data_IF_401278031249
#
_entry.id   IF_401278031249
#
_cell.length_a   1.000
_cell.length_b   1.000
_cell.length_c   1.000
_cell.angle_alpha   90.00
_cell.angle_beta   90.00
_cell.angle_gamma   90.00
#
_symmetry.space_group_name_H-M   'P 1'
#
loop_
_entity.id
_entity.type
_entity.pdbx_description
1 polymer ?
#
# COMPACT_ATOMS: atom_id res chain seq x y z
N UNK A 1 -16.27 5.17 -17.05
CA UNK A 1 -16.98 6.23 -17.52
C UNK A 1 -17.73 6.11 -18.63
N UNK A 2 -19.24 6.36 -17.92
CA UNK A 2 -19.79 6.06 -19.67
C UNK A 2 -20.03 7.36 -20.05
N UNK A 3 -19.40 7.43 -21.17
CA UNK A 3 -18.96 9.29 -21.59
C UNK A 3 -20.31 10.20 -22.17
N UNK A 4 -21.76 9.41 -22.07
CA UNK A 4 -22.82 10.01 -22.16
C UNK A 4 -23.73 10.88 -21.04
N UNK A 5 -23.05 10.55 -19.72
CA UNK A 5 -24.11 10.94 -19.10
C UNK A 5 -23.51 11.46 -17.99
N UNK A 6 -22.54 11.27 -17.27
CA UNK A 6 -21.53 11.83 -16.01
C UNK A 6 -21.66 10.72 -14.85
N UNK A 7 -22.48 9.63 -14.99
CA UNK A 7 -22.83 9.24 -13.43
C UNK A 7 -21.72 7.98 -13.72
N UNK A 8 -20.74 7.74 -12.33
CA UNK A 8 -20.15 7.35 -11.85
C UNK A 8 -20.46 5.77 -11.89
N UNK A 9 -19.25 4.85 -12.63
CA UNK A 9 -20.05 3.53 -12.79
C UNK A 9 -19.34 2.94 -11.76
N UNK A 10 -19.91 2.16 -10.25
CA UNK A 10 -19.68 1.81 -9.54
C UNK A 10 -18.96 0.29 -10.08
N UNK A 11 -17.70 0.40 -10.09
CA UNK A 11 -16.39 -0.93 -10.54
C UNK A 11 -16.33 -1.48 -9.36
N UNK A 12 -16.98 -1.95 -8.21
CA UNK A 12 -16.63 -2.73 -7.31
C UNK A 12 -17.31 -2.45 -6.00
N UNK A 13 -18.39 -3.69 -5.15
CA UNK A 13 -19.05 -2.43 -4.02
C UNK A 13 -19.74 -4.21 -3.67
N UNK A 14 -20.37 -4.24 -2.35
CA UNK A 14 -21.03 -5.63 -1.88
C UNK A 14 -22.05 -5.84 -3.20
N UNK A 15 -22.40 -5.42 -4.19
CA UNK A 15 -23.40 -5.70 -5.28
C UNK A 15 -23.18 -6.15 -6.73
N UNK A 16 -21.40 -5.70 -6.99
CA UNK A 16 -20.98 -5.57 -7.95
C UNK A 16 -19.50 -6.30 -7.83
N UNK A 17 -19.46 -7.45 -8.85
CA UNK A 17 -18.45 -8.10 -8.67
C UNK A 17 -18.30 -9.36 -7.52
N UNK A 18 -17.84 -10.66 -7.37
CA UNK A 18 -17.70 -11.62 -6.96
C UNK A 18 -16.17 -11.58 -6.00
N UNK A 19 -16.41 -12.13 -4.77
CA UNK A 19 -14.60 -11.92 -3.58
C UNK A 19 -15.22 -11.25 -2.54
N UNK A 20 -14.26 -11.12 -1.52
CA UNK A 20 -14.39 -10.58 -0.17
C UNK A 20 -15.00 -8.65 -0.55
N UNK A 21 -16.19 -8.54 0.24
CA UNK A 21 -16.37 -7.24 0.29
C UNK A 21 -15.30 -6.25 0.71
N UNK A 22 -15.57 -4.62 0.48
CA UNK A 22 -14.34 -4.21 0.90
C UNK A 22 -15.39 -3.95 2.51
N UNK A 23 -14.43 -3.78 3.30
CA UNK A 23 -14.53 -2.95 4.78
C UNK A 23 -14.07 -1.77 5.00
N UNK A 24 -12.87 -1.56 4.72
CA UNK A 24 -12.38 -0.05 4.71
C UNK A 24 -11.00 -0.05 3.90
N UNK A 25 -11.69 0.11 2.87
CA UNK A 25 -10.16 0.48 1.98
C UNK A 25 -9.68 1.30 2.00
N UNK A 26 -8.12 1.87 1.77
CA UNK A 26 -7.41 3.15 1.62
C UNK A 26 -6.30 3.74 0.97
N UNK A 27 -6.21 2.46 0.55
CA UNK A 27 -4.99 2.87 -0.44
C UNK A 27 -5.47 2.40 -2.06
N UNK A 28 -5.05 2.38 -2.79
CA UNK A 28 -4.78 1.76 -3.97
C UNK A 28 -3.95 1.82 -5.14
N UNK A 29 -3.43 0.59 -6.17
CA UNK A 29 -2.25 1.41 -7.26
C UNK A 29 -2.91 0.25 -8.25
N UNK A 30 -1.95 0.95 -9.42
CA UNK A 30 -2.71 -0.05 -10.52
C UNK A 30 -1.61 -0.58 -10.97
N UNK A 31 -1.86 -1.73 -11.50
CA UNK A 31 -0.62 -3.03 -12.35
C UNK A 31 -0.48 -2.50 -13.48
N UNK A 32 0.71 -3.32 -14.25
CA UNK A 32 1.06 -2.85 -15.79
C UNK A 32 -0.15 -3.63 -16.45
N UNK A 33 -0.38 -5.15 -15.99
CA UNK A 33 -1.73 -5.60 -16.39
C UNK A 33 -2.74 -4.78 -16.60
N UNK A 34 -3.43 -3.13 -15.83
CA UNK A 34 -4.50 -2.64 -15.69
C UNK A 34 -5.29 -3.56 -14.70
N UNK A 35 -5.05 -4.62 -14.14
CA UNK A 35 -5.62 -5.10 -12.84
C UNK A 35 -5.25 -3.81 -11.57
N UNK A 36 -6.42 -3.52 -10.38
CA UNK A 36 -6.41 -2.48 -9.58
C UNK A 36 -5.56 -3.28 -8.36
N UNK A 37 -4.96 -2.84 -7.02
CA UNK A 37 -4.58 -3.32 -6.21
C UNK A 37 -5.16 -2.32 -5.55
N UNK A 38 -5.84 -3.10 -4.23
CA UNK A 38 -6.41 -2.16 -2.74
C UNK A 38 -5.89 -2.78 -1.67
N UNK A 39 -5.56 -1.75 -0.96
CA UNK A 39 -5.02 -2.43 0.73
C UNK A 39 -6.58 -2.14 1.66
N UNK A 40 -7.01 -3.24 2.28
CA UNK A 40 -7.89 -2.69 3.39
C UNK A 40 -7.42 -3.03 4.39
N UNK A 41 -8.09 -1.87 5.35
CA UNK A 41 -7.63 -1.65 6.67
C UNK A 41 -8.40 -2.24 7.42
N UNK A 42 -9.37 -3.17 7.41
CA UNK A 42 -10.16 -3.66 8.87
C UNK A 42 -9.84 -5.18 8.59
N UNK A 43 -10.43 -5.28 6.97
CA UNK A 43 -9.66 -7.29 6.96
C UNK A 43 -8.11 -7.08 6.76
N UNK A 44 -7.34 -6.28 6.69
CA UNK A 44 -6.03 -6.55 6.66
C UNK A 44 -5.60 -7.36 5.79
N UNK A 45 -6.01 -6.76 4.73
CA UNK A 45 -5.54 -7.68 3.10
C UNK A 45 -4.91 -6.56 2.17
N UNK A 46 -4.42 -7.31 1.12
CA UNK A 46 -4.31 -7.05 -0.25
C UNK A 46 -4.98 -7.74 -1.05
N UNK A 47 -6.34 -6.83 -1.48
CA UNK A 47 -6.74 -7.41 -2.64
C UNK A 47 -6.26 -7.13 -4.22
N UNK A 48 -6.23 -7.64 -4.99
CA UNK A 48 -6.17 -7.69 -6.71
C UNK A 48 -7.57 -7.67 -7.10
N UNK A 49 -8.02 -6.31 -7.85
CA UNK A 49 -9.74 -6.46 -8.03
C UNK A 49 -9.21 -6.02 -9.75
N UNK A 50 -10.32 -6.49 -10.66
CA UNK A 50 -10.50 -6.89 -12.42
C UNK A 50 -11.06 -5.51 -11.98
N UNK A 51 -11.00 -4.35 -12.57
CA UNK A 51 -11.89 -2.92 -12.79
C UNK A 51 -12.58 -2.97 -13.76
N UNK A 52 -12.42 -4.17 -14.74
CA UNK A 52 -14.12 -4.27 -15.65
C UNK A 52 -15.18 -5.13 -14.96
N UNK A 53 -15.10 -6.17 -14.34
CA UNK A 53 -16.12 -7.17 -13.62
C UNK A 53 -16.64 -6.84 -12.11
N UNK A 54 -15.42 -5.96 -11.44
CA UNK A 54 -15.35 -5.94 -10.19
C UNK A 54 -14.85 -7.10 -9.25
N UNK A 55 -14.70 -7.86 -9.38
CA UNK A 55 -14.35 -9.23 -8.92
C UNK A 55 -12.55 -8.73 -8.29
N UNK A 56 -12.85 -9.55 -7.18
CA UNK A 56 -11.96 -9.47 -5.97
C UNK A 56 -11.39 -10.83 -5.66
N UNK A 57 -9.93 -10.82 -5.87
CA UNK A 57 -9.15 -11.56 -4.96
C UNK A 57 -7.70 -11.45 -3.73
N UNK A 58 -8.08 -12.46 -3.05
CA UNK A 58 -7.18 -11.81 -1.74
C UNK A 58 -5.71 -12.30 -2.54
N UNK A 59 -4.76 -11.20 -2.09
CA UNK A 59 -3.62 -11.73 -3.23
C UNK A 59 -3.01 -11.97 -2.05
N UNK A 60 -2.60 -11.03 -1.04
CA UNK A 60 -2.16 -11.32 0.41
C UNK A 60 -2.74 -11.20 2.19
N UNK A 61 -2.51 -11.85 2.91
CA UNK A 61 -3.75 -11.78 4.34
C UNK A 61 -2.30 -12.60 5.00
N UNK A 62 -3.33 -12.69 6.51
CA UNK A 62 -2.78 -13.48 7.28
C UNK A 62 -2.64 -14.99 7.27
N UNK A 63 -3.48 -15.38 6.14
CA UNK A 63 -3.33 -17.05 5.45
C UNK A 63 -3.50 -16.89 4.11
N UNK A 64 -2.97 -15.87 3.68
CA UNK A 64 -2.51 -15.85 2.03
C UNK A 64 -1.06 -15.29 2.28
N UNK A 65 -0.20 -16.10 1.27
CA UNK A 65 1.09 -15.98 1.52
C UNK A 65 2.21 -16.02 2.71
N UNK A 66 3.18 -16.04 2.84
CA UNK A 66 4.00 -15.54 3.84
C UNK A 66 4.92 -14.65 4.30
N UNK A 67 5.14 -14.05 5.76
CA UNK A 67 5.46 -13.20 6.33
C UNK A 67 4.79 -12.68 7.17
N UNK A 68 5.17 -11.08 7.73
CA UNK A 68 4.35 -10.73 8.24
C UNK A 68 2.92 -10.29 7.91
N UNK A 69 1.96 -10.22 8.88
CA UNK A 69 0.63 -10.23 8.89
C UNK A 69 0.96 -8.64 8.53
N UNK A 70 -0.56 -8.34 8.23
CA UNK A 70 -0.45 -6.25 7.94
C UNK A 70 -0.60 -5.95 9.34
N UNK A 71 -0.89 -4.65 9.42
CA UNK A 71 -1.77 -3.45 11.00
C UNK A 71 -2.24 -2.59 10.32
N UNK A 72 -3.31 -2.58 10.15
CA UNK A 72 -3.93 -0.90 9.72
C UNK A 72 -3.34 -0.68 8.33
N UNK A 73 -3.22 -1.66 7.10
CA UNK A 73 -2.46 -1.09 6.04
C UNK A 73 -3.13 0.16 5.14
N UNK A 74 -2.45 1.22 4.73
CA UNK A 74 -2.83 2.31 4.51
C UNK A 74 -2.29 3.39 3.13
N UNK A 75 -0.92 2.81 2.63
CA UNK A 75 -0.56 2.98 1.76
C UNK A 75 0.08 1.96 1.22
N UNK A 76 -0.11 2.39 -0.17
CA UNK A 76 0.22 1.18 -1.72
C UNK A 76 1.03 1.91 -2.72
N UNK A 77 2.03 1.12 -2.89
CA UNK A 77 2.76 1.62 -4.47
C UNK A 77 3.43 0.44 -5.03
N UNK A 78 4.07 0.62 -6.49
CA UNK A 78 4.44 -0.07 -7.52
C UNK A 78 5.82 -0.07 -7.55
N UNK A 79 6.58 -1.01 -7.27
CA UNK A 79 8.26 -0.81 -7.74
C UNK A 79 8.35 -0.94 -9.49
N UNK A 80 9.81 -0.73 -9.75
CA UNK A 80 9.38 -0.75 -11.52
C UNK A 80 9.56 -2.52 -12.13
N UNK A 81 10.12 -3.07 -10.78
CA UNK A 81 9.68 -4.85 -10.77
C UNK A 81 8.23 -5.32 -11.04
N UNK A 82 7.40 -4.48 -10.49
CA UNK A 82 6.14 -5.20 -10.34
C UNK A 82 6.10 -5.87 -9.04
N UNK A 83 6.90 -5.38 -7.70
CA UNK A 83 7.09 -6.03 -6.37
C UNK A 83 5.78 -4.67 -5.53
N UNK A 84 5.32 -4.67 -5.10
CA UNK A 84 3.96 -4.31 -4.25
C UNK A 84 4.77 -3.73 -2.65
N UNK A 85 4.72 -2.51 -2.60
CA UNK A 85 5.08 -2.05 -1.68
C UNK A 85 3.57 -1.30 -0.71
N UNK A 86 3.22 -2.29 0.55
CA UNK A 86 2.39 -2.07 1.39
C UNK A 86 2.97 -1.26 2.53
N UNK A 87 2.15 0.24 3.03
CA UNK A 87 2.28 1.01 4.26
C UNK A 87 1.57 0.91 5.24
N UNK A 88 1.52 0.21 6.27
CA UNK A 88 1.15 0.15 7.77
C UNK A 88 1.35 1.25 8.44
N UNK A 89 0.58 0.51 9.83
CA UNK A 89 1.29 1.05 11.17
C UNK A 89 2.71 0.66 11.62
N UNK A 90 3.09 -0.32 11.27
CA UNK A 90 4.66 -0.70 11.88
C UNK A 90 5.68 -0.55 10.83
N UNK A 91 5.36 0.30 8.99
CA UNK A 91 6.42 0.38 8.06
C UNK A 91 5.86 -0.13 6.98
N UNK A 92 7.01 0.04 5.97
CA UNK A 92 7.23 -0.70 4.80
C UNK A 92 6.88 -2.21 4.58
N UNK A 93 6.46 -3.44 4.11
CA UNK A 93 6.61 -4.45 3.57
C UNK A 93 6.48 -4.48 1.96
N UNK A 94 7.06 -5.09 1.38
CA UNK A 94 7.33 -5.49 0.43
C UNK A 94 6.51 -6.98 0.08
N UNK A 95 5.52 -7.02 -1.12
CA UNK A 95 5.00 -8.30 -1.29
C UNK A 95 5.10 -8.59 -2.72
N UNK A 96 5.13 -9.73 -3.15
CA UNK A 96 5.45 -10.80 -4.39
C UNK A 96 4.05 -10.58 -4.94
N UNK A 97 3.74 -10.44 -6.28
CA UNK A 97 2.41 -10.23 -7.26
C UNK A 97 2.22 -11.31 -7.50
N UNK A 98 2.86 -12.96 -7.20
CA UNK A 98 2.33 -14.02 -7.15
C UNK A 98 2.05 -14.80 -6.71
N UNK A 99 3.13 -14.88 -5.38
CA UNK A 99 2.93 -15.30 -4.32
C UNK A 99 2.07 -14.95 -2.93
N UNK A 100 1.76 -13.70 -3.00
CA UNK A 100 2.03 -12.89 -2.18
C UNK A 100 2.37 -13.00 -0.79
N UNK A 101 3.75 -13.68 -1.11
CA UNK A 101 4.48 -13.28 0.36
C UNK A 101 5.38 -11.84 0.69
N UNK A 102 5.40 -11.89 1.72
CA UNK A 102 5.60 -10.30 2.88
C UNK A 102 6.93 -10.44 3.03
N UNK A 103 7.85 -9.22 2.91
CA UNK A 103 9.03 -8.86 3.33
C UNK A 103 9.43 -7.43 3.78
N UNK A 104 9.62 -7.80 5.29
CA UNK A 104 9.56 -6.07 5.27
C UNK A 104 10.85 -5.24 4.93
N UNK A 105 10.70 -4.32 4.37
CA UNK A 105 11.86 -3.45 3.95
C UNK A 105 12.44 -2.18 5.01
N UNK A 106 11.00 -1.77 5.88
CA UNK A 106 11.58 -0.48 6.56
C UNK A 106 11.06 -0.57 7.99
N UNK A 107 11.35 -0.55 9.18
CA UNK A 107 10.50 -0.41 10.07
C UNK A 107 11.19 -0.38 11.47
N UNK A 108 10.65 -0.37 12.32
CA UNK A 108 11.62 -0.05 13.65
C UNK A 108 12.84 -0.99 14.03
N UNK A 109 12.86 -2.06 13.37
CA UNK A 109 13.83 -3.36 13.50
C UNK A 109 14.65 -3.36 12.17
N UNK A 110 14.27 -2.90 11.28
CA UNK A 110 14.82 -2.78 9.80
C UNK A 110 15.34 -1.37 9.54
N UNK A 111 16.47 -1.23 9.14
CA UNK A 111 17.18 -0.25 8.71
C UNK A 111 17.35 1.08 9.51
N UNK A 112 18.79 1.70 8.88
CA UNK A 112 18.81 2.81 10.24
C UNK A 112 18.33 4.25 9.63
N UNK A 113 18.72 5.51 10.73
CA UNK A 113 17.97 6.23 10.48
C UNK A 113 16.66 6.73 11.45
N UNK A 114 16.25 8.18 10.82
CA UNK A 114 15.06 8.73 11.97
C UNK A 114 13.63 7.75 11.63
N UNK A 115 12.95 7.76 12.19
CA UNK A 115 11.81 6.97 12.32
C UNK A 115 11.17 7.79 11.60
N UNK A 116 9.47 7.57 11.54
CA UNK A 116 8.54 8.28 11.34
C UNK A 116 7.78 8.16 12.06
N UNK A 117 6.45 8.65 12.85
CA UNK A 117 5.42 8.45 13.54
C UNK A 117 4.08 8.04 13.38
N UNK A 118 3.75 8.83 12.01
CA UNK A 118 2.33 8.76 12.15
C UNK A 118 2.85 8.94 10.01
N UNK A 119 3.26 7.89 9.56
CA UNK A 119 2.84 7.60 8.19
C UNK A 119 1.63 7.94 7.23
N UNK A 120 1.56 9.29 6.29
CA UNK A 120 0.20 9.35 5.40
C UNK A 120 0.27 8.49 4.04
N UNK A 121 1.52 8.29 3.98
CA UNK A 121 1.08 7.62 2.04
C UNK A 121 2.66 7.28 2.17
N UNK A 122 2.74 7.03 0.66
CA UNK A 122 4.44 6.19 0.17
C UNK A 122 4.08 6.82 -1.46
N UNK A 123 5.16 6.92 -1.73
CA UNK A 123 5.53 6.99 -3.51
C UNK A 123 6.67 6.68 -3.55
N UNK A 124 7.16 6.00 -4.72
CA UNK A 124 8.62 5.56 -5.66
C UNK A 124 9.08 6.75 -5.99
N UNK A 125 10.36 7.00 -6.19
CA UNK A 125 11.34 7.69 -7.20
C UNK A 125 11.50 6.87 -8.16
N UNK A 126 11.94 7.68 -9.27
CA UNK A 126 12.23 7.36 -10.61
C UNK A 126 13.46 6.35 -10.50
N UNK A 127 14.22 6.97 -9.18
CA UNK A 127 15.78 6.30 -8.30
C UNK A 127 15.49 4.88 -7.78
N UNK A 128 14.46 4.47 -7.76
CA UNK A 128 13.58 3.59 -6.96
C UNK A 128 13.73 3.93 -5.60
N UNK A 129 14.13 4.42 -4.97
CA UNK A 129 14.05 5.09 -3.82
C UNK A 129 12.44 5.23 -3.36
N UNK A 130 12.12 4.78 -2.31
CA UNK A 130 10.78 5.27 -1.28
C UNK A 130 10.81 6.69 -0.62
N UNK A 131 9.66 7.40 -0.57
CA UNK A 131 9.03 8.51 -0.58
C UNK A 131 8.24 7.73 0.97
N UNK A 132 8.31 8.66 2.30
CA UNK A 132 6.94 8.54 2.77
C UNK A 132 6.82 9.83 3.44
N UNK A 133 5.38 9.98 3.25
CA UNK A 133 4.86 11.01 4.28
C UNK A 133 4.66 11.06 5.67
N UNK A 134 4.93 12.02 6.43
CA UNK A 134 4.53 11.75 8.25
C UNK A 134 3.48 13.26 8.13
N UNK A 135 2.45 12.48 8.98
CA UNK A 135 1.38 13.39 8.97
C UNK A 135 1.30 13.94 10.68
N UNK A 136 1.75 15.47 10.75
CA UNK A 136 1.22 15.79 12.06
C UNK A 136 0.07 15.43 12.60
N UNK A 137 0.47 14.54 13.48
CA UNK A 137 -0.25 14.20 14.63
C UNK A 137 0.40 14.40 16.25
N UNK A 138 1.23 15.14 16.15
CA UNK A 138 1.65 15.49 17.68
C UNK A 138 2.07 17.16 17.29
N UNK A 139 1.97 17.97 18.71
CA UNK A 139 1.45 19.51 18.51
C UNK A 139 3.34 19.35 18.88
N UNK A 140 4.37 18.69 18.57
CA UNK A 140 5.64 18.74 18.70
C UNK A 140 6.92 17.74 18.05
N UNK A 141 6.02 17.36 16.92
CA UNK A 141 6.72 16.74 16.16
C UNK A 141 6.18 17.22 15.08
N UNK A 142 6.46 18.51 14.25
CA UNK A 142 5.84 18.74 12.52
C UNK A 142 6.28 17.28 11.77
N UNK A 143 5.67 17.49 10.97
CA UNK A 143 5.36 16.70 9.82
C UNK A 143 6.60 16.36 8.65
N UNK A 144 6.38 15.32 7.95
CA UNK A 144 8.24 15.55 7.27
C UNK A 144 8.03 14.47 5.86
N UNK A 145 8.67 14.91 4.85
CA UNK A 145 9.21 14.04 4.10
C UNK A 145 10.02 13.02 4.65
N UNK A 146 10.25 12.12 4.18
CA UNK A 146 11.22 10.78 4.38
C UNK A 146 11.83 10.46 2.95
N UNK A 147 13.08 9.79 2.55
CA UNK A 147 13.68 9.17 1.83
C UNK A 147 13.94 7.58 2.45
N UNK A 148 13.39 6.62 1.91
CA UNK A 148 14.03 5.09 2.45
C UNK A 148 14.22 4.34 0.89
N UNK A 149 15.70 4.13 1.44
CA UNK A 149 16.07 2.92 0.49
C UNK A 149 15.76 1.69 0.64
N UNK A 150 15.03 1.10 -0.58
CA UNK A 150 14.74 0.01 -0.79
C UNK A 150 15.16 -1.26 -0.55
N UNK A 151 16.70 -1.30 -0.61
CA UNK A 151 17.32 -2.61 -0.27
C UNK A 151 17.76 -2.55 0.87
N UNK A 152 17.76 -1.70 1.90
CA UNK A 152 18.05 -1.98 3.35
C UNK A 152 17.46 -1.53 4.31
N UNK A 153 16.27 -0.59 3.76
CA UNK A 153 15.34 0.05 4.56
C UNK A 153 15.90 1.23 5.32
N UNK A 154 17.24 2.11 5.14
CA UNK A 154 17.36 3.34 5.85
C UNK A 154 16.91 4.52 5.36
N UNK A 155 16.74 5.36 6.47
CA UNK A 155 15.93 6.05 6.54
C UNK A 155 16.37 7.79 6.17
N UNK A 156 16.08 8.91 5.90
CA UNK A 156 16.70 10.22 5.83
C UNK A 156 15.39 10.76 5.57
N UNK A 157 15.55 11.67 6.46
CA UNK A 157 14.49 13.15 6.69
C UNK A 157 14.46 13.85 5.78
N UNK A 158 13.73 14.18 4.70
CA UNK A 158 14.54 15.19 4.07
C UNK A 158 13.83 17.15 3.95
N UNK A 159 12.27 16.80 4.59
CA UNK A 159 11.92 17.90 4.91
C UNK A 159 11.07 18.10 6.19
N UNK A 160 11.01 19.32 7.00
CA UNK A 160 9.76 18.99 7.64
C UNK A 160 8.56 20.25 6.87
#
# INVERSE_FOLDING_TARGET
>A
MDPHNGHGVIIANAMVGNGPAFEAPQGLAVETTGQVLVVDATLQVLLRVDPVSGHRTVLSSTTMGHGPSFLFPFGIALEATGQILVLDSRGITRVDPLSGDRMVVSNISVGSGPLWHNAGGLAIEATGQILVTERDALPLVPGGLFRVDAHNGNRALISR
#
